data_IF_313323784690
#
_entry.id   IF_313323784690
#
_cell.length_a   1.000
_cell.length_b   1.000
_cell.length_c   1.000
_cell.angle_alpha   90.00
_cell.angle_beta   90.00
_cell.angle_gamma   90.00
#
_symmetry.space_group_name_H-M   'P 1'
#
loop_
_entity.id
_entity.type
_entity.pdbx_description
1 polymer ?
#
# COMPACT_ATOMS: atom_id res chain seq x y z
N UNK A 1 25.71 -24.05 -19.50
CA UNK A 1 24.44 -25.20 -19.63
C UNK A 1 24.46 -24.97 -21.48
N UNK A 2 25.22 -23.96 -21.71
CA UNK A 2 25.22 -23.94 -23.20
C UNK A 2 26.03 -24.61 -24.17
N UNK A 3 26.88 -25.01 -23.49
CA UNK A 3 27.81 -26.13 -24.31
C UNK A 3 27.52 -27.46 -23.68
N UNK A 4 26.54 -27.91 -23.42
CA UNK A 4 26.04 -29.31 -23.31
C UNK A 4 24.92 -29.92 -24.28
N UNK A 5 24.55 -28.96 -25.20
CA UNK A 5 23.53 -29.19 -26.41
C UNK A 5 24.03 -29.24 -27.69
N UNK A 6 25.46 -29.33 -27.95
CA UNK A 6 25.37 -28.94 -29.77
C UNK A 6 25.61 -30.55 -30.15
N UNK A 7 25.60 -31.99 -29.24
CA UNK A 7 25.77 -32.88 -30.40
C UNK A 7 24.19 -33.31 -30.79
N UNK A 8 23.27 -32.78 -30.18
CA UNK A 8 21.53 -32.95 -30.47
C UNK A 8 20.90 -32.35 -31.59
N UNK A 9 22.71 -31.51 -32.79
CA UNK A 9 21.95 -30.73 -33.90
C UNK A 9 22.03 -31.52 -35.00
N UNK A 10 22.81 -32.34 -35.06
CA UNK A 10 23.25 -32.76 -36.09
C UNK A 10 22.33 -33.72 -37.21
N UNK A 11 21.15 -34.03 -36.93
CA UNK A 11 20.21 -34.90 -37.67
C UNK A 11 18.73 -34.09 -38.23
N UNK A 12 18.33 -32.98 -38.16
CA UNK A 12 17.20 -33.09 -38.57
C UNK A 12 17.03 -31.62 -39.31
N UNK A 13 17.09 -31.97 -40.84
CA UNK A 13 16.99 -31.13 -41.81
C UNK A 13 15.20 -30.96 -42.24
N UNK A 14 14.74 -30.54 -41.22
CA UNK A 14 13.12 -29.66 -41.83
C UNK A 14 13.01 -27.98 -41.50
N UNK A 15 13.18 -27.46 -42.60
CA UNK A 15 13.18 -26.47 -42.10
C UNK A 15 12.19 -25.61 -41.07
N UNK A 16 10.67 -26.49 -41.48
CA UNK A 16 10.03 -26.16 -40.31
C UNK A 16 10.14 -26.21 -38.86
N UNK A 17 10.83 -27.07 -38.20
CA UNK A 17 11.31 -27.17 -37.10
C UNK A 17 12.13 -26.77 -36.66
N UNK A 18 13.09 -25.92 -37.14
CA UNK A 18 14.09 -25.12 -37.05
C UNK A 18 13.23 -23.49 -36.61
N UNK A 19 12.29 -23.31 -37.61
CA UNK A 19 11.84 -22.02 -37.30
C UNK A 19 10.62 -22.40 -36.23
N UNK A 20 10.13 -22.98 -36.38
CA UNK A 20 9.13 -23.27 -34.62
C UNK A 20 10.00 -23.34 -33.38
N UNK A 21 11.19 -24.25 -33.44
CA UNK A 21 11.99 -24.20 -32.17
C UNK A 21 13.03 -22.66 -31.87
N UNK A 22 13.54 -22.17 -33.12
CA UNK A 22 13.72 -20.39 -32.90
C UNK A 22 12.80 -19.58 -32.34
N UNK A 23 11.18 -19.51 -33.06
CA UNK A 23 10.70 -18.77 -32.57
C UNK A 23 9.94 -19.07 -31.05
N UNK A 24 10.04 -20.53 -30.66
CA UNK A 24 9.60 -20.54 -29.17
C UNK A 24 10.88 -20.45 -28.40
N UNK A 25 12.07 -20.53 -28.51
CA UNK A 25 13.50 -19.67 -28.09
C UNK A 25 13.34 -18.51 -27.96
N UNK A 26 13.00 -17.64 -28.94
CA UNK A 26 12.36 -16.33 -29.02
C UNK A 26 11.47 -15.90 -27.85
N UNK A 27 10.53 -16.44 -27.88
CA UNK A 27 9.27 -16.67 -27.54
C UNK A 27 9.87 -16.90 -25.46
N UNK A 28 10.76 -18.03 -25.25
CA UNK A 28 11.34 -18.24 -24.41
C UNK A 28 11.90 -17.04 -23.82
N UNK A 29 13.05 -16.73 -24.40
CA UNK A 29 13.90 -15.44 -24.06
C UNK A 29 13.11 -14.09 -23.89
N UNK A 30 12.17 -13.90 -24.79
CA UNK A 30 10.80 -12.89 -24.46
C UNK A 30 10.47 -12.25 -22.73
N UNK A 31 9.90 -13.75 -21.94
CA UNK A 31 9.41 -14.01 -21.09
C UNK A 31 10.38 -14.19 -20.37
N UNK A 32 12.30 -14.29 -20.17
CA UNK A 32 13.32 -14.38 -19.43
C UNK A 32 13.98 -12.56 -19.12
N UNK A 33 13.39 -11.84 -19.99
CA UNK A 33 14.48 -10.66 -19.96
C UNK A 33 13.29 -9.13 -19.44
N UNK A 34 12.06 -9.60 -18.61
CA UNK A 34 11.87 -8.22 -18.41
C UNK A 34 12.76 -7.51 -17.47
N UNK A 35 13.18 -6.40 -18.30
CA UNK A 35 14.58 -5.23 -17.37
C UNK A 35 13.54 -4.38 -16.55
N UNK A 36 13.19 -4.96 -15.46
CA UNK A 36 13.02 -3.92 -14.09
C UNK A 36 13.87 -2.13 -14.32
N UNK A 37 13.30 -1.47 -13.97
CA UNK A 37 13.66 -0.43 -14.14
C UNK A 37 13.82 -0.09 -12.94
N UNK A 38 13.50 -0.73 -11.72
CA UNK A 38 13.62 -0.46 -10.06
C UNK A 38 15.12 -1.53 -9.94
N UNK A 39 15.96 -0.97 -8.82
CA UNK A 39 17.08 -2.12 -8.28
C UNK A 39 15.97 -2.57 -7.35
N UNK A 40 16.86 -4.11 -7.26
CA UNK A 40 15.97 -4.98 -6.40
C UNK A 40 15.26 -4.55 -5.34
N UNK A 41 16.55 -4.11 -4.47
CA UNK A 41 16.13 -3.43 -2.76
C UNK A 41 14.87 -2.34 -3.17
N UNK A 42 14.43 -1.61 -3.92
CA UNK A 42 13.72 -0.66 -4.09
C UNK A 42 12.81 -1.03 -4.74
N UNK A 43 12.56 -2.24 -5.39
CA UNK A 43 11.50 -2.75 -5.50
C UNK A 43 11.21 -3.76 -4.79
N UNK A 44 12.28 -4.54 -3.74
CA UNK A 44 11.26 -5.01 -2.32
C UNK A 44 10.94 -3.72 -1.43
N UNK A 45 11.13 -2.89 -1.38
CA UNK A 45 10.83 -2.15 -0.45
C UNK A 45 9.50 -1.67 -1.00
N UNK A 46 9.21 -1.13 -2.06
CA UNK A 46 7.79 -1.18 -2.36
C UNK A 46 6.71 -1.96 -2.16
N UNK A 47 7.23 -3.48 -2.64
CA UNK A 47 6.30 -4.32 -2.39
C UNK A 47 5.92 -4.20 -0.52
N UNK A 48 6.96 -4.48 -0.12
CA UNK A 48 6.61 -4.30 1.12
C UNK A 48 5.61 -3.19 1.97
N UNK A 49 5.52 -1.78 1.31
CA UNK A 49 4.83 -1.00 1.25
C UNK A 49 3.40 -1.06 0.90
N UNK A 50 3.75 -1.67 -0.13
CA UNK A 50 1.82 -1.79 -1.02
C UNK A 50 1.36 -3.17 0.43
N UNK A 51 2.03 -4.12 1.00
CA UNK A 51 1.30 -5.19 1.66
C UNK A 51 0.92 -4.11 2.82
N UNK A 52 1.94 -3.46 3.56
CA UNK A 52 1.48 -2.41 4.69
C UNK A 52 0.11 -1.59 4.42
N UNK A 53 0.21 -0.90 3.55
CA UNK A 53 -0.78 0.00 3.14
C UNK A 53 -2.48 -1.03 2.90
N UNK A 54 -2.19 -2.17 1.94
CA UNK A 54 -3.57 -2.48 2.30
C UNK A 54 -3.66 -3.66 3.70
N UNK A 55 -2.80 -3.44 4.62
CA UNK A 55 -2.46 -3.83 6.14
C UNK A 55 -3.64 -2.58 6.63
N UNK A 56 -3.43 -1.11 6.66
CA UNK A 56 -3.50 -0.02 6.93
C UNK A 56 -4.99 0.21 7.06
N UNK A 57 -5.66 -0.44 5.95
CA UNK A 57 -7.07 -0.55 4.96
C UNK A 57 -7.66 -1.82 5.72
N UNK A 58 -6.73 -3.00 6.17
CA UNK A 58 -8.03 -4.05 6.51
C UNK A 58 -8.00 -3.44 8.19
N UNK A 59 -7.15 -2.88 9.03
CA UNK A 59 -7.18 -2.34 10.31
C UNK A 59 -8.34 -1.24 10.29
N UNK A 60 -8.41 -0.34 9.58
CA UNK A 60 -9.46 0.29 9.76
C UNK A 60 -10.87 0.04 9.12
N UNK A 61 -10.94 -1.28 8.30
CA UNK A 61 -12.21 -1.53 7.80
C UNK A 61 -12.21 -2.32 9.71
N UNK A 62 -11.68 -2.96 9.90
CA UNK A 62 -11.94 -3.80 11.36
C UNK A 62 -12.35 -2.88 12.10
N UNK A 63 -11.73 -1.31 12.68
CA UNK A 63 -12.29 -0.06 13.83
C UNK A 63 -13.72 0.21 13.43
N UNK A 64 -13.44 0.36 11.94
CA UNK A 64 -15.15 0.72 11.48
C UNK A 64 -16.36 -0.60 12.15
N UNK A 65 -15.68 -1.86 11.82
CA UNK A 65 -16.70 -2.79 12.47
C UNK A 65 -16.86 -2.82 13.41
N UNK A 66 -16.08 -2.44 14.50
CA UNK A 66 -16.31 -2.27 15.98
C UNK A 66 -17.00 -0.64 16.08
N UNK A 67 -16.99 0.26 15.41
CA UNK A 67 -17.58 1.45 15.82
C UNK A 67 -19.17 1.04 15.24
N UNK A 68 -19.29 0.10 14.36
CA UNK A 68 -20.64 -0.17 13.91
C UNK A 68 -21.35 -1.21 14.91
N UNK A 69 -20.31 -2.06 15.71
CA UNK A 69 -21.28 -3.04 16.82
C UNK A 69 -21.86 -1.83 17.91
N UNK A 70 -20.56 -0.02 17.81
CA UNK A 70 -21.02 0.64 19.29
C UNK A 70 -22.45 1.00 18.85
N UNK A 71 -23.02 0.91 17.77
CA UNK A 71 -23.68 2.37 17.19
C UNK A 71 -23.38 3.55 17.32
N UNK A 72 -21.83 3.91 16.99
CA UNK A 72 -20.94 5.18 16.58
C UNK A 72 -20.76 5.57 15.10
N UNK A 73 -22.15 5.19 14.25
CA UNK A 73 -21.63 5.43 12.81
C UNK A 73 -21.11 6.53 12.00
N UNK A 74 -20.64 7.43 12.71
CA UNK A 74 -19.80 8.03 12.14
C UNK A 74 -18.32 8.23 12.39
N UNK A 75 -18.07 7.73 13.81
CA UNK A 75 -16.41 6.93 13.59
C UNK A 75 -16.42 5.83 12.91
N UNK A 76 -17.36 4.96 12.67
CA UNK A 76 -17.62 3.64 11.80
C UNK A 76 -17.34 4.53 10.61
N UNK A 77 -18.03 5.34 9.82
CA UNK A 77 -17.48 6.20 8.52
C UNK A 77 -16.42 6.87 8.31
N UNK A 78 -15.83 7.82 9.20
CA UNK A 78 -14.55 7.82 9.34
C UNK A 78 -13.23 6.92 8.90
N UNK A 79 -13.35 5.59 9.82
CA UNK A 79 -12.66 4.81 9.52
C UNK A 79 -12.81 3.87 8.18
N UNK A 80 -14.35 3.91 7.90
CA UNK A 80 -14.39 3.76 6.24
C UNK A 80 -13.99 4.66 4.94
N UNK A 81 -13.89 5.82 5.56
CA UNK A 81 -13.10 6.21 4.76
C UNK A 81 -11.39 6.48 4.70
N UNK A 82 -10.77 5.98 6.17
CA UNK A 82 -9.71 6.36 5.44
C UNK A 82 -9.42 4.39 5.15
N UNK A 83 -10.28 3.33 5.37
CA UNK A 83 -10.31 2.30 4.80
C UNK A 83 -9.83 2.13 2.78
N UNK A 84 -10.68 3.28 2.34
CA UNK A 84 -10.52 3.03 1.27
C UNK A 84 -9.07 4.71 0.91
N UNK A 85 -9.18 5.33 1.69
CA UNK A 85 -7.43 5.72 1.06
C UNK A 85 -6.76 5.37 0.85
N UNK A 86 -6.17 4.12 2.42
CA UNK A 86 -5.49 3.17 1.94
C UNK A 86 -5.17 2.44 1.17
N UNK A 87 -6.81 1.99 1.20
CA UNK A 87 -6.60 1.06 -0.93
C UNK A 87 -6.07 1.78 -1.40
N UNK A 88 -6.42 2.96 -1.73
CA UNK A 88 -6.01 4.19 -3.05
C UNK A 88 -4.33 4.13 -2.69
N UNK A 89 -3.82 4.57 -1.81
CA UNK A 89 -2.60 4.61 -1.34
C UNK A 89 -2.05 3.27 -2.08
N UNK A 90 -2.18 1.86 -1.63
CA UNK A 90 -1.46 1.22 -2.22
C UNK A 90 -1.79 0.76 -3.30
N UNK A 91 -2.64 1.11 -3.94
CA UNK A 91 -2.80 0.96 -5.36
C UNK A 91 -2.19 2.12 -6.08
N UNK A 92 -1.87 3.33 -5.63
CA UNK A 92 -0.76 4.41 -5.99
C UNK A 92 0.58 3.67 -6.40
N UNK A 93 1.21 3.12 -5.00
CA UNK A 93 2.02 1.92 -5.17
C UNK A 93 2.42 1.44 -6.39
N UNK A 94 1.27 0.13 -6.45
CA UNK A 94 0.68 -0.65 -6.96
C UNK A 94 1.39 -0.62 -8.15
N UNK A 95 0.72 0.25 -9.41
CA UNK A 95 0.57 1.30 -10.83
C UNK A 95 2.37 1.69 -10.63
N UNK A 96 2.75 2.36 -9.75
CA UNK A 96 4.16 2.83 -10.10
C UNK A 96 5.20 1.53 -10.04
N UNK A 97 5.11 0.89 -9.73
CA UNK A 97 5.74 -0.39 -9.33
C UNK A 97 5.68 -0.78 -11.09
N UNK A 98 4.50 -1.12 -11.54
CA UNK A 98 3.85 -1.57 -12.89
C UNK A 98 4.49 -0.93 -13.79
N UNK A 99 4.75 0.70 -13.99
CA UNK A 99 5.27 1.91 -14.39
C UNK A 99 6.95 1.57 -14.54
N UNK A 100 7.45 1.13 -13.61
CA UNK A 100 8.57 1.19 -13.57
C UNK A 100 8.98 -0.70 -14.37
N UNK A 101 8.06 -1.18 -14.84
CA UNK A 101 8.29 -2.44 -14.94
C UNK A 101 8.91 -3.67 -14.19
N UNK A 102 8.53 -3.16 -13.06
CA UNK A 102 8.67 -3.93 -11.56
C UNK A 102 7.37 -5.55 -12.04
N UNK A 103 8.03 -5.60 -10.85
CA UNK A 103 6.51 -7.18 -10.27
C UNK A 103 6.13 -6.93 -9.32
N UNK A 104 4.73 -6.85 -8.84
CA UNK A 104 4.27 -6.72 -7.44
C UNK A 104 3.97 -8.09 -7.36
N UNK A 105 4.27 -7.90 -6.08
CA UNK A 105 4.36 -9.13 -5.37
C UNK A 105 3.11 -8.85 -3.77
N UNK A 106 1.97 -9.76 -3.99
CA UNK A 106 1.10 -9.32 -2.87
C UNK A 106 1.35 -10.79 -1.91
N UNK A 107 1.67 -10.60 -0.71
CA UNK A 107 1.65 -11.28 0.55
C UNK A 107 0.13 -11.16 1.31
N UNK A 108 0.05 -12.41 2.35
CA UNK A 108 -1.01 -12.48 2.75
C UNK A 108 -0.87 -11.46 4.03
N UNK A 109 -2.50 -10.59 4.19
CA UNK A 109 -2.39 -9.87 4.72
C UNK A 109 -2.69 -10.09 6.23
N UNK A 110 -1.81 -9.86 7.08
CA UNK A 110 -1.91 -10.36 8.49
C UNK A 110 -3.41 -9.88 9.09
N UNK A 111 -3.93 -11.28 10.24
CA UNK A 111 -5.05 -10.49 10.99
C UNK A 111 -5.03 -8.95 11.89
N UNK A 112 -6.09 -8.72 12.15
CA UNK A 112 -6.39 -7.57 12.83
C UNK A 112 -7.09 -7.79 13.87
N UNK A 113 -6.65 -6.43 14.91
CA UNK A 113 -7.38 -6.31 15.92
C UNK A 113 -9.72 -6.33 15.79
N UNK A 114 -10.22 -7.11 16.41
CA UNK A 114 -11.39 -6.79 16.21
C UNK A 114 -11.85 -6.65 17.73
N UNK A 115 -11.53 -6.25 19.39
CA UNK A 115 -11.57 -5.73 20.09
C UNK A 115 -11.05 -4.48 20.85
N UNK A 116 -12.01 -3.22 20.80
CA UNK A 116 -10.68 -2.17 21.43
C UNK A 116 -11.62 -1.15 22.82
N UNK A 117 -10.70 -0.73 23.24
CA UNK A 117 -11.78 -0.12 24.49
C UNK A 117 -11.97 1.17 24.61
N UNK A 118 -12.91 1.03 23.78
CA UNK A 118 -13.73 2.77 23.11
C UNK A 118 -12.94 3.39 22.35
N UNK A 119 -13.87 4.78 22.18
CA UNK A 119 -13.14 5.61 20.87
C UNK A 119 -12.05 6.41 21.30
N UNK A 120 -11.22 6.36 22.16
CA UNK A 120 -9.99 7.26 22.59
C UNK A 120 -9.28 5.85 22.33
N UNK A 121 -9.27 5.15 22.70
CA UNK A 121 -8.19 3.92 22.53
C UNK A 121 -8.01 3.42 21.04
N UNK A 122 -9.21 3.53 20.25
CA UNK A 122 -8.71 3.19 19.21
C UNK A 122 -8.40 4.36 18.01
N UNK A 123 -8.78 5.72 18.42
CA UNK A 123 -7.97 6.52 18.34
C UNK A 123 -6.28 6.43 17.88
N UNK A 124 -6.01 6.80 19.86
CA UNK A 124 -4.58 6.30 20.54
C UNK A 124 -3.83 5.20 19.21
N UNK A 125 -4.64 3.82 19.02
CA UNK A 125 -3.96 2.63 17.95
C UNK A 125 -3.97 3.14 16.37
N UNK A 126 -5.19 3.88 16.22
CA UNK A 126 -4.97 4.54 14.57
C UNK A 126 -3.34 5.73 14.94
N UNK A 127 -3.25 6.36 15.56
CA UNK A 127 -2.03 7.46 15.64
C UNK A 127 -0.85 6.50 15.91
N UNK A 128 -0.70 5.62 16.53
CA UNK A 128 0.40 4.65 16.45
C UNK A 128 0.86 4.27 15.29
N UNK A 129 -0.54 3.41 15.09
CA UNK A 129 0.06 3.00 13.23
C UNK A 129 0.60 4.07 12.69
N UNK A 130 -0.44 4.94 11.83
CA UNK A 130 0.10 6.54 11.21
C UNK A 130 1.54 6.43 11.40
N UNK A 131 1.61 6.61 12.64
CA UNK A 131 3.40 7.16 12.89
C UNK A 131 4.15 6.12 12.42
N UNK A 132 3.98 4.76 12.34
CA UNK A 132 4.78 3.26 12.04
C UNK A 132 4.73 3.55 10.68
N UNK A 133 3.68 4.13 9.79
CA UNK A 133 3.74 3.84 8.58
C UNK A 133 4.42 5.06 7.83
N UNK A 134 4.51 6.36 8.72
CA UNK A 134 5.39 7.59 8.17
C UNK A 134 6.84 7.45 8.41
N UNK A 135 6.98 6.52 8.99
CA UNK A 135 8.37 5.70 9.17
C UNK A 135 8.83 4.83 8.31
N UNK A 136 7.66 3.61 8.13
CA UNK A 136 8.33 3.09 6.88
C UNK A 136 8.25 3.91 5.31
N UNK A 137 7.65 5.04 5.39
CA UNK A 137 7.44 5.52 4.17
C UNK A 137 8.99 6.56 4.03
N UNK A 138 9.52 7.14 5.74
CA UNK A 138 10.88 7.60 5.25
C UNK A 138 11.55 6.46 4.99
N UNK A 139 11.81 5.42 5.36
CA UNK A 139 12.80 4.33 5.11
C UNK A 139 13.02 3.71 3.63
N UNK A 140 11.66 4.11 3.32
CA UNK A 140 11.72 3.54 1.80
C UNK A 140 12.27 4.72 0.99
N UNK A 141 11.85 6.13 1.37
CA UNK A 141 12.55 7.21 0.88
C UNK A 141 14.36 7.16 0.58
N UNK A 142 14.68 6.59 2.38
CA UNK A 142 15.95 6.61 2.38
C UNK A 142 16.68 5.43 1.90
N UNK A 143 15.65 4.05 1.15
CA UNK A 143 16.31 3.10 -0.01
C UNK A 143 16.29 3.41 -1.38
N UNK A 144 15.51 4.56 -1.52
CA UNK A 144 15.31 5.02 -2.74
C UNK A 144 17.01 6.34 -3.13
N UNK A 145 16.85 7.25 -1.75
CA UNK A 145 18.03 8.06 -1.70
C UNK A 145 19.24 7.14 -2.13
N UNK A 146 19.60 6.12 -1.73
CA UNK A 146 20.75 5.44 -1.24
C UNK A 146 20.86 4.56 -2.55
N UNK A 147 19.93 4.30 -3.76
CA UNK A 147 19.74 3.87 -4.53
C UNK A 147 20.18 4.79 -6.06
N UNK A 148 19.88 5.70 -5.84
CA UNK A 148 20.30 7.19 -6.20
C UNK A 148 18.81 6.73 -7.55
N UNK A 149 17.86 6.23 -6.94
CA UNK A 149 16.40 6.27 -7.73
C UNK A 149 16.04 7.64 -7.51
N UNK A 150 16.23 8.62 -8.27
CA UNK A 150 15.39 9.97 -8.67
C UNK A 150 14.02 10.02 -8.70
N UNK A 151 13.93 9.07 -9.58
CA UNK A 151 12.24 8.39 -9.95
C UNK A 151 11.43 8.39 -8.84
N UNK A 152 11.63 7.38 -8.24
CA UNK A 152 11.06 6.82 -6.51
C UNK A 152 10.95 7.64 -5.63
N UNK A 153 12.61 8.72 -5.45
CA UNK A 153 12.05 9.94 -4.52
C UNK A 153 11.70 10.73 -4.70
N UNK A 154 11.17 11.04 -6.27
CA UNK A 154 10.18 12.15 -6.95
C UNK A 154 8.66 11.51 -6.93
N UNK A 155 8.47 10.28 -6.84
CA UNK A 155 7.27 9.51 -6.45
C UNK A 155 6.64 9.47 -4.91
N UNK A 156 7.27 9.46 -3.99
CA UNK A 156 7.10 9.29 -2.60
C UNK A 156 7.49 10.60 -2.13
N UNK A 157 7.62 11.95 -2.69
CA UNK A 157 7.35 12.97 -1.93
C UNK A 157 5.82 13.03 -1.62
N UNK A 158 4.60 12.95 -2.25
CA UNK A 158 3.39 12.61 -2.46
C UNK A 158 3.43 11.97 -1.14
N UNK A 159 3.51 10.50 -0.88
CA UNK A 159 3.49 9.97 0.43
C UNK A 159 3.95 10.75 1.90
N UNK A 160 5.53 11.29 1.65
CA UNK A 160 6.18 12.07 2.55
C UNK A 160 4.68 13.45 2.73
N UNK A 161 4.22 13.82 2.14
CA UNK A 161 3.83 15.09 2.50
C UNK A 161 2.22 14.48 3.16
N UNK A 162 1.78 13.50 2.30
CA UNK A 162 0.14 12.83 2.94
C UNK A 162 0.22 12.23 4.29
N UNK A 163 1.38 11.40 4.75
CA UNK A 163 1.58 11.41 6.12
C UNK A 163 1.69 12.30 6.92
N UNK A 164 2.25 13.66 6.93
CA UNK A 164 2.17 14.44 7.65
C UNK A 164 0.46 14.93 7.80
N UNK A 165 -0.11 14.96 6.71
CA UNK A 165 -1.92 15.34 6.49
C UNK A 165 -2.41 14.43 7.64
N UNK A 166 -2.08 13.12 7.07
CA UNK A 166 -2.65 11.88 8.08
C UNK A 166 -2.35 12.10 9.77
N UNK A 167 -1.27 12.24 10.13
CA UNK A 167 -0.99 12.36 11.42
C UNK A 167 -1.36 13.08 12.19
N UNK A 168 -1.61 14.20 11.00
CA UNK A 168 -2.89 16.23 11.88
C UNK A 168 -4.30 15.32 11.88
N UNK A 169 -4.62 15.21 10.93
CA UNK A 169 -6.04 14.40 11.13
C UNK A 169 -6.50 13.89 12.33
N UNK A 170 -5.58 12.60 12.69
CA UNK A 170 -5.42 11.56 13.45
C UNK A 170 -5.45 12.32 15.15
N UNK A 171 -4.36 13.02 14.72
CA UNK A 171 -4.11 13.86 16.44
C UNK A 171 -5.42 15.32 16.81
N UNK A 172 -5.35 15.99 15.70
CA UNK A 172 -6.90 16.84 16.01
C UNK A 172 -7.90 15.70 16.33
N UNK A 173 -8.59 14.59 15.90
CA UNK A 173 -9.90 13.84 16.33
C UNK A 173 -9.44 13.57 17.64
N UNK A 174 -7.94 12.84 18.17
CA UNK A 174 -7.80 12.48 19.33
C UNK A 174 -7.61 13.07 20.35
N UNK A 175 -7.63 14.92 20.18
CA UNK A 175 -7.03 16.01 21.08
C UNK A 175 -8.80 16.01 21.33
N UNK A 176 -9.41 16.20 20.58
CA UNK A 176 -10.92 16.54 20.79
C UNK A 176 -11.62 15.79 21.32
N UNK A 177 -11.86 14.63 21.18
CA UNK A 177 -11.57 13.39 22.06
C UNK A 177 -11.38 13.60 23.39
N UNK A 178 -9.69 13.69 24.12
CA UNK A 178 -9.38 13.40 25.07
C UNK A 178 -9.97 14.92 26.03
N UNK A 179 -10.33 15.87 24.92
CA UNK A 179 -10.68 17.09 25.76
C UNK A 179 -12.70 17.05 26.44
N UNK A 180 -13.01 15.94 25.93
CA UNK A 180 -14.29 15.32 26.28
C UNK A 180 -14.34 14.13 27.68
N UNK A 181 -12.96 13.45 27.59
CA UNK A 181 -12.58 12.50 28.21
C UNK A 181 -13.47 11.00 27.23
N UNK A 182 -13.68 11.36 25.98
CA UNK A 182 -14.58 10.12 25.36
C UNK A 182 -15.81 9.89 25.93
N UNK A 183 -16.47 11.47 26.40
CA UNK A 183 -17.42 10.25 26.73
C UNK A 183 -19.00 11.70 26.87
N UNK A 184 -19.51 11.66 26.90
CA UNK A 184 -20.99 12.35 26.88
C UNK A 184 -21.30 13.28 25.57
N UNK A 185 -22.19 14.36 25.49
CA UNK A 185 -22.78 15.12 24.38
C UNK A 185 -21.65 15.17 23.53
N UNK A 186 -20.46 15.33 24.01
CA UNK A 186 -19.44 15.55 22.80
C UNK A 186 -19.37 14.83 21.85
N UNK A 187 -19.26 13.18 22.11
CA UNK A 187 -19.13 11.96 21.46
C UNK A 187 -20.25 11.73 20.70
N UNK A 188 -21.34 12.55 20.88
CA UNK A 188 -22.80 12.20 20.32
C UNK A 188 -22.52 13.13 18.82
N UNK A 189 -22.15 14.70 19.06
CA UNK A 189 -21.62 16.07 18.43
C UNK A 189 -20.54 15.40 17.52
N UNK A 190 -19.69 14.87 17.67
CA UNK A 190 -18.27 14.09 16.82
C UNK A 190 -19.00 13.40 16.21
N UNK A 191 -19.68 12.07 16.30
CA UNK A 191 -20.44 11.12 15.49
C UNK A 191 -21.39 11.82 14.54
N UNK A 192 -21.98 13.00 14.37
CA UNK A 192 -23.00 13.33 13.99
C UNK A 192 -22.21 14.05 12.41
N UNK A 193 -21.14 14.68 12.99
CA UNK A 193 -19.95 15.63 12.41
C UNK A 193 -19.47 14.44 11.35
N UNK A 194 -18.34 13.46 11.75
CA UNK A 194 -17.92 12.54 10.97
C UNK A 194 -18.85 11.55 10.28
N UNK A 195 -20.03 11.38 10.71
CA UNK A 195 -20.96 10.75 9.03
C UNK A 195 -20.59 11.84 7.94
N UNK A 196 -20.64 12.92 8.23
CA UNK A 196 -20.36 14.15 6.60
C UNK A 196 -19.24 13.83 6.15
N UNK A 197 -18.47 12.83 6.81
CA UNK A 197 -16.98 12.72 5.68
C UNK A 197 -17.39 11.88 4.53
N UNK A 198 -16.43 12.11 3.25
CA UNK A 198 -16.34 11.46 2.13
C UNK A 198 -15.02 11.41 1.39
N UNK A 199 -15.44 9.77 0.88
CA UNK A 199 -13.72 9.49 0.15
C UNK A 199 -13.97 11.02 -0.82
N UNK A 200 -12.47 11.28 -0.36
CA UNK A 200 -11.70 12.11 -2.15
C UNK A 200 -10.63 11.28 -2.45
N UNK A 201 -10.67 10.63 -3.67
CA UNK A 201 -8.95 10.26 -4.01
C UNK A 201 -8.09 11.34 -4.37
N UNK A 202 -7.13 11.21 -3.54
CA UNK A 202 -6.09 12.13 -3.42
C UNK A 202 -5.30 12.02 -4.08
N UNK A 203 -4.76 10.41 -4.30
CA UNK A 203 -3.82 10.03 -5.28
C UNK A 203 -3.96 10.21 -6.69
N UNK A 204 -5.06 10.80 -6.93
CA UNK A 204 -5.21 10.99 -8.47
C UNK A 204 -5.47 12.75 -9.07
N UNK A 205 -5.12 13.46 -7.72
CA UNK A 205 -5.20 14.65 -7.96
C UNK A 205 -3.78 15.40 -8.65
N UNK A 206 -3.46 15.75 -9.57
CA UNK A 206 -2.74 16.50 -10.39
C UNK A 206 -2.17 17.58 -10.37
#
# INVERSE_FOLDING_TARGET
>A
MVNRLKPLLTHYENSCNQAAIYFFLVFLNKTKNKITMLKETVLKALNKQINAEMHSAYLYLSMSAYFEDQGLSGFANWMKVQYQEELSHSLKIFDFVNERNGRVILEPIASVPTEFNGVIDVYEKTLEHEQKVTEMINQLMDVAVKASDHATQSFLKWFVDEQVEEEANVNELLDNLKLINGQGNGVFMLNRELQGRKFVDTTKAE
#
